data_IF_605808175076
#
_entry.id   IF_605808175076
#
_cell.length_a   1.000
_cell.length_b   1.000
_cell.length_c   1.000
_cell.angle_alpha   90.00
_cell.angle_beta   90.00
_cell.angle_gamma   90.00
#
_symmetry.space_group_name_H-M   'P 1'
#
loop_
_entity.id
_entity.type
_entity.pdbx_description
1 polymer ?
#
# COMPACT_ATOMS: atom_id res chain seq x y z
N UNK A 1 8.10 1.11 -22.49
CA UNK A 1 8.02 2.15 -23.40
C UNK A 1 8.76 3.07 -23.03
N UNK A 2 10.06 2.95 -23.39
CA UNK A 2 11.17 3.77 -23.30
C UNK A 2 11.15 5.34 -23.95
N UNK A 3 11.56 6.18 -22.68
CA UNK A 3 11.21 8.03 -23.00
C UNK A 3 12.44 8.07 -23.10
N UNK A 4 12.73 8.62 -24.77
CA UNK A 4 14.30 9.17 -24.66
C UNK A 4 14.45 10.62 -23.75
N UNK A 5 14.87 10.72 -23.00
CA UNK A 5 15.57 12.09 -22.33
C UNK A 5 16.15 12.66 -23.41
N UNK A 6 16.12 14.14 -23.54
CA UNK A 6 17.11 14.87 -24.74
C UNK A 6 18.34 15.22 -23.94
N UNK A 7 19.44 15.00 -24.18
CA UNK A 7 20.69 15.16 -23.18
C UNK A 7 21.10 16.86 -23.03
N UNK A 8 20.04 17.07 -23.19
CA UNK A 8 20.12 18.92 -22.76
C UNK A 8 19.19 18.98 -21.28
N UNK A 9 18.79 18.36 -20.41
CA UNK A 9 18.77 18.06 -18.79
C UNK A 9 19.49 17.53 -18.01
N UNK A 10 20.83 16.70 -18.62
CA UNK A 10 21.78 16.08 -17.46
C UNK A 10 22.68 17.40 -16.50
N UNK A 11 23.01 16.90 -15.47
CA UNK A 11 23.64 18.00 -14.83
C UNK A 11 25.34 17.95 -15.71
N UNK A 12 26.19 18.79 -15.27
CA UNK A 12 27.47 18.52 -16.12
C UNK A 12 28.08 17.85 -15.29
N UNK A 13 27.85 17.62 -13.99
CA UNK A 13 28.61 17.03 -13.08
C UNK A 13 28.60 15.16 -13.29
N UNK A 14 27.20 14.67 -13.68
CA UNK A 14 27.01 13.33 -14.59
C UNK A 14 27.88 12.69 -15.43
N UNK A 15 27.34 14.08 -16.77
CA UNK A 15 28.23 14.32 -18.12
C UNK A 15 29.60 13.82 -17.84
N UNK A 16 30.27 14.71 -16.83
CA UNK A 16 31.56 14.89 -16.88
C UNK A 16 32.02 12.87 -16.48
N UNK A 17 31.15 12.67 -15.61
CA UNK A 17 31.72 11.03 -14.79
C UNK A 17 31.24 9.67 -16.21
N UNK A 18 29.99 10.05 -16.35
CA UNK A 18 29.54 8.93 -17.71
C UNK A 18 30.94 9.27 -19.08
N UNK A 19 31.02 10.32 -19.21
CA UNK A 19 32.38 9.86 -20.42
C UNK A 19 33.65 9.87 -20.04
N UNK A 20 34.00 9.96 -18.15
CA UNK A 20 35.41 9.25 -17.84
C UNK A 20 35.38 7.63 -17.37
N UNK A 21 34.19 6.96 -17.65
CA UNK A 21 33.63 5.40 -17.63
C UNK A 21 33.71 4.92 -19.11
N UNK A 22 33.31 5.70 -19.61
CA UNK A 22 33.22 5.49 -21.10
C UNK A 22 31.84 4.25 -21.37
N UNK A 23 31.00 4.96 -21.05
CA UNK A 23 29.73 3.95 -21.19
C UNK A 23 28.82 4.31 -22.15
N UNK A 24 29.04 3.90 -23.54
CA UNK A 24 28.78 4.00 -24.66
C UNK A 24 27.35 3.49 -24.87
N UNK A 25 26.31 3.90 -24.05
CA UNK A 25 24.91 3.37 -23.87
C UNK A 25 24.10 4.30 -23.78
N UNK A 26 22.97 4.10 -24.39
CA UNK A 26 21.94 4.89 -23.95
C UNK A 26 21.28 5.09 -22.53
N UNK A 27 21.24 5.88 -21.89
CA UNK A 27 20.73 5.93 -20.55
C UNK A 27 19.15 5.37 -20.10
N UNK A 28 19.30 4.34 -19.92
CA UNK A 28 17.77 3.73 -19.61
C UNK A 28 17.45 3.74 -17.94
N UNK A 29 16.85 5.09 -17.80
CA UNK A 29 16.29 5.49 -16.74
C UNK A 29 14.96 4.60 -16.51
N UNK A 30 14.76 3.17 -15.93
CA UNK A 30 13.32 2.82 -15.33
C UNK A 30 12.53 3.38 -14.60
N UNK A 31 11.26 4.33 -14.95
CA UNK A 31 9.76 4.81 -14.57
C UNK A 31 9.17 2.78 -13.49
N UNK A 32 9.52 2.99 -12.71
CA UNK A 32 9.38 1.98 -11.96
C UNK A 32 7.93 2.52 -11.19
N UNK A 33 6.91 2.42 -11.68
CA UNK A 33 5.95 2.34 -10.52
C UNK A 33 5.65 1.08 -10.09
N UNK A 34 4.88 1.45 -8.75
CA UNK A 34 4.71 0.59 -7.69
C UNK A 34 3.76 -0.79 -8.43
N UNK A 35 2.93 -0.14 -9.08
CA UNK A 35 2.02 -1.34 -9.46
C UNK A 35 2.88 -2.21 -10.94
N UNK A 36 3.54 -1.84 -11.47
CA UNK A 36 5.37 -2.61 -12.34
C UNK A 36 6.26 -3.36 -11.29
N UNK A 37 6.29 -2.38 -10.03
CA UNK A 37 7.05 -3.36 -9.64
C UNK A 37 6.29 -4.66 -9.10
N UNK A 38 5.24 -4.54 -8.56
CA UNK A 38 4.27 -5.67 -7.57
C UNK A 38 4.07 -6.57 -8.92
N UNK A 39 4.21 -6.12 -9.96
CA UNK A 39 3.53 -7.31 -11.21
C UNK A 39 5.13 -7.80 -11.25
N UNK A 40 6.35 -6.89 -11.61
CA UNK A 40 7.76 -7.63 -11.85
C UNK A 40 7.90 -8.95 -10.67
N UNK A 41 7.55 -8.44 -9.74
CA UNK A 41 8.49 -9.03 -8.48
C UNK A 41 7.14 -9.95 -7.35
N UNK A 42 6.04 -9.63 -7.67
CA UNK A 42 4.88 -10.49 -7.21
C UNK A 42 4.55 -11.60 -7.59
N UNK A 43 5.36 -12.31 -8.24
CA UNK A 43 5.25 -13.78 -8.48
C UNK A 43 5.20 -14.93 -7.11
N UNK A 44 5.30 -13.92 -5.66
CA UNK A 44 5.04 -15.19 -4.51
C UNK A 44 5.94 -15.90 -3.82
N UNK A 45 6.28 -16.30 -2.90
CA UNK A 45 6.55 -16.92 -2.11
C UNK A 45 5.73 -17.67 -1.28
N UNK A 46 5.96 -18.93 -1.78
CA UNK A 46 5.06 -20.19 -0.90
C UNK A 46 5.10 -20.96 -0.20
N UNK A 47 5.08 -20.85 1.34
CA UNK A 47 5.19 -21.62 2.57
C UNK A 47 4.59 -22.14 3.09
N UNK A 48 4.68 -24.04 2.91
CA UNK A 48 4.00 -25.21 3.16
C UNK A 48 4.72 -25.50 4.61
N UNK A 49 3.94 -25.17 5.84
CA UNK A 49 4.17 -25.96 6.91
C UNK A 49 3.28 -26.38 7.28
N UNK A 50 3.46 -28.55 7.40
CA UNK A 50 2.65 -29.33 7.77
C UNK A 50 2.86 -29.64 9.24
N UNK A 51 2.00 -29.66 10.44
CA UNK A 51 2.07 -29.46 11.78
C UNK A 51 0.88 -30.17 11.92
N UNK A 52 0.67 -31.15 12.73
CA UNK A 52 -0.45 -31.20 13.91
C UNK A 52 -1.62 -30.21 14.21
N UNK A 53 -2.92 -30.76 13.79
CA UNK A 53 -3.88 -29.65 13.77
C UNK A 53 -4.29 -28.68 15.04
N UNK A 54 -2.88 -27.90 15.89
CA UNK A 54 -3.50 -26.80 16.70
C UNK A 54 -4.39 -26.40 15.88
N UNK A 55 -5.69 -25.60 17.29
CA UNK A 55 -6.79 -25.08 16.62
C UNK A 55 -5.90 -23.59 16.25
N UNK A 56 -5.81 -23.62 15.07
CA UNK A 56 -5.65 -22.26 14.71
C UNK A 56 -6.88 -21.48 14.50
N UNK A 57 -6.53 -20.08 14.93
CA UNK A 57 -7.85 -19.11 15.27
C UNK A 57 -8.81 -19.48 14.08
N UNK A 58 -9.73 -19.37 14.21
CA UNK A 58 -10.90 -19.67 13.39
C UNK A 58 -10.68 -18.24 12.57
N UNK A 59 -10.98 -17.97 11.35
CA UNK A 59 -10.81 -16.53 10.97
C UNK A 59 -11.87 -16.21 10.43
N UNK A 60 -12.54 -16.06 11.76
CA UNK A 60 -13.96 -15.06 11.84
C UNK A 60 -15.36 -15.91 10.56
N UNK A 61 -14.98 -16.97 10.28
CA UNK A 61 -15.49 -18.26 9.43
C UNK A 61 -17.06 -17.89 9.69
N UNK A 62 -16.87 -18.78 11.45
CA UNK A 62 -18.11 -19.35 11.96
C UNK A 62 -19.27 -18.28 12.05
N UNK A 63 -18.77 -16.89 11.91
CA UNK A 63 -19.40 -15.53 12.53
C UNK A 63 -19.94 -15.23 11.18
N UNK A 64 -20.99 -15.61 10.04
CA UNK A 64 -21.54 -15.64 9.26
C UNK A 64 -22.90 -15.04 9.63
N UNK A 65 -23.45 -13.94 10.79
CA UNK A 65 -24.18 -14.15 11.13
C UNK A 65 -25.06 -12.66 10.04
N UNK A 66 -25.27 -12.56 9.18
CA UNK A 66 -26.27 -11.84 8.89
C UNK A 66 -25.82 -10.08 8.69
N UNK A 67 -25.05 -10.07 9.06
CA UNK A 67 -24.54 -8.04 8.95
C UNK A 67 -23.74 -7.92 7.46
N UNK A 68 -25.01 -7.37 6.62
CA UNK A 68 -24.51 -6.95 5.72
C UNK A 68 -23.26 -5.17 5.43
N UNK A 69 -22.16 -5.73 4.92
CA UNK A 69 -21.06 -5.03 4.58
C UNK A 69 -21.82 -3.48 4.24
N UNK A 70 -21.56 -2.40 4.84
CA UNK A 70 -21.38 -0.77 4.49
C UNK A 70 -21.38 -0.99 3.34
N UNK A 71 -21.85 -0.41 2.25
CA UNK A 71 -22.03 0.10 0.63
C UNK A 71 -21.80 1.10 0.44
N UNK A 72 -21.89 2.24 1.11
CA UNK A 72 -21.56 3.56 1.23
C UNK A 72 -19.56 4.00 1.10
N UNK A 73 -19.33 4.32 0.76
CA UNK A 73 -17.70 4.61 0.18
C UNK A 73 -17.58 5.85 1.90
N UNK A 74 -18.67 6.32 2.10
CA UNK A 74 -18.29 7.45 3.29
C UNK A 74 -18.45 6.80 4.31
N UNK A 75 -18.67 5.53 4.66
CA UNK A 75 -18.08 4.87 5.77
C UNK A 75 -17.21 4.19 6.35
N UNK A 76 -15.82 4.98 5.10
CA UNK A 76 -15.27 3.99 5.11
C UNK A 76 -13.80 4.85 5.26
N UNK A 77 -14.40 6.04 4.54
CA UNK A 77 -13.41 6.82 3.99
C UNK A 77 -13.62 8.19 3.91
N UNK A 78 -13.18 9.66 4.51
CA UNK A 78 -13.73 11.04 4.42
C UNK A 78 -12.43 11.54 3.95
N UNK A 79 -12.65 12.48 3.16
CA UNK A 79 -11.58 13.37 2.86
C UNK A 79 -11.79 14.61 2.90
N UNK A 80 -11.48 15.69 3.91
CA UNK A 80 -11.48 16.73 4.31
C UNK A 80 -10.94 18.26 3.43
N UNK A 81 -11.99 19.19 3.90
CA UNK A 81 -11.48 19.94 2.00
C UNK A 81 -9.93 20.65 2.54
N UNK A 82 -9.24 20.30 3.77
CA UNK A 82 -7.62 20.73 3.62
C UNK A 82 -6.56 19.64 3.45
N UNK A 83 -7.59 18.43 2.28
CA UNK A 83 -6.54 17.55 2.37
C UNK A 83 -5.94 16.05 2.95
N UNK A 84 -6.62 16.53 4.21
CA UNK A 84 -6.64 15.33 5.34
C UNK A 84 -7.67 14.52 4.66
N UNK A 85 -7.29 12.71 5.30
CA UNK A 85 -7.98 11.74 4.87
C UNK A 85 -7.68 10.63 6.09
N UNK A 86 -9.52 10.66 6.23
CA UNK A 86 -9.85 10.11 7.48
C UNK A 86 -10.10 8.31 7.16
N UNK A 87 -9.58 7.57 7.24
CA UNK A 87 -9.94 5.90 7.23
C UNK A 87 -10.31 5.56 8.49
N UNK A 88 -11.62 4.85 8.63
CA UNK A 88 -12.63 4.22 9.18
C UNK A 88 -12.06 2.27 9.01
N UNK A 89 -11.83 1.63 10.11
CA UNK A 89 -12.18 0.12 9.96
C UNK A 89 -12.35 -0.30 11.49
N UNK A 90 -12.67 -1.31 11.48
CA UNK A 90 -13.37 -2.59 12.65
C UNK A 90 -11.83 -3.00 13.25
N UNK A 91 -10.72 -3.68 12.46
CA UNK A 91 -10.18 -4.12 12.78
C UNK A 91 -9.56 -3.51 13.96
N UNK A 92 -8.36 -3.86 14.56
CA UNK A 92 -7.64 -4.13 15.97
C UNK A 92 -6.98 -4.22 15.81
N UNK A 93 -5.61 -3.49 16.33
CA UNK A 93 -4.06 -3.88 16.04
C UNK A 93 -3.71 -4.30 17.58
N UNK A 94 -3.09 -4.96 17.54
CA UNK A 94 -2.64 -5.92 18.59
C UNK A 94 -1.05 -6.41 18.47
N UNK A 95 -0.43 -5.58 18.02
CA UNK A 95 1.40 -6.49 17.87
C UNK A 95 1.82 -6.38 16.69
N UNK A 96 0.83 -6.48 15.78
CA UNK A 96 0.93 -6.77 14.19
C UNK A 96 1.27 -5.65 13.56
N UNK A 97 1.15 -4.39 13.74
CA UNK A 97 1.79 -3.12 12.95
C UNK A 97 0.60 -2.99 11.91
N UNK A 98 -1.02 -3.43 12.13
CA UNK A 98 -1.27 -2.86 11.09
C UNK A 98 -1.98 -1.77 10.73
N UNK A 99 -1.70 -0.93 11.45
CA UNK A 99 -1.74 0.79 11.26
C UNK A 99 -0.73 1.21 10.67
N UNK A 100 0.61 0.82 10.35
CA UNK A 100 1.51 1.80 9.39
C UNK A 100 1.58 0.90 8.49
N UNK A 101 1.00 -0.22 7.85
CA UNK A 101 0.80 -0.55 6.57
C UNK A 101 -0.42 -0.36 6.05
N UNK A 102 -1.96 -0.04 6.46
CA UNK A 102 -2.87 0.33 6.42
C UNK A 102 -2.89 1.54 5.81
N UNK A 103 -2.27 2.14 6.49
CA UNK A 103 -1.92 3.72 6.26
C UNK A 103 -1.13 3.94 4.97
N UNK A 104 -0.16 3.10 4.39
CA UNK A 104 0.91 3.26 3.72
C UNK A 104 0.06 2.94 2.55
N UNK A 105 -0.48 1.79 2.25
CA UNK A 105 -2.21 1.36 1.78
C UNK A 105 -2.58 2.54 0.55
N UNK A 106 -3.44 3.60 2.07
CA UNK A 106 -4.24 4.19 1.23
C UNK A 106 -3.35 5.25 0.81
N UNK A 107 -2.47 5.86 1.55
CA UNK A 107 -1.75 6.93 1.09
C UNK A 107 -0.66 6.73 -0.35
N UNK A 108 -0.77 5.38 -0.99
CA UNK A 108 -0.60 4.71 -2.16
C UNK A 108 -1.79 5.06 -3.02
N UNK A 109 -2.46 4.58 -2.56
CA UNK A 109 -3.51 4.34 -3.85
C UNK A 109 -4.55 5.76 -4.11
N UNK A 110 -4.42 7.05 -2.85
CA UNK A 110 -4.90 7.82 -2.86
C UNK A 110 -3.47 9.26 -3.57
N UNK A 111 -2.49 8.66 -3.79
CA UNK A 111 -1.41 9.61 -4.19
C UNK A 111 -1.04 10.26 -3.40
N UNK A 112 -1.06 10.66 -1.87
CA UNK A 112 -0.97 11.39 -0.92
C UNK A 112 -0.08 10.81 -0.15
N UNK A 113 0.98 12.19 0.59
CA UNK A 113 1.55 12.22 1.82
C UNK A 113 1.15 10.91 2.93
N UNK A 114 1.90 10.11 3.47
CA UNK A 114 1.42 9.32 4.71
C UNK A 114 0.90 10.03 5.67
N UNK A 115 1.28 11.28 6.02
CA UNK A 115 1.18 12.20 7.13
C UNK A 115 -0.25 12.96 6.71
N UNK A 116 -1.12 12.80 5.77
CA UNK A 116 -2.11 13.04 5.06
C UNK A 116 -3.24 12.15 5.48
N UNK A 117 -2.87 11.03 5.89
CA UNK A 117 -3.81 9.83 6.48
C UNK A 117 -3.63 9.68 8.05
N UNK A 118 -5.43 9.48 8.38
CA UNK A 118 -5.33 9.01 9.65
C UNK A 118 -6.33 8.04 9.70
N UNK A 119 -5.95 6.80 10.86
CA UNK A 119 -7.09 6.05 10.61
C UNK A 119 -7.55 5.51 12.36
N UNK A 120 -8.53 5.51 12.46
CA UNK A 120 -9.70 5.50 13.38
C UNK A 120 -10.24 3.79 13.24
N UNK A 121 -9.71 2.86 14.18
CA UNK A 121 -9.58 1.64 14.46
C UNK A 121 -10.63 1.05 15.78
N UNK A 122 -11.16 0.31 15.37
CA UNK A 122 -11.61 -0.21 16.61
C UNK A 122 -12.48 0.21 17.46
N UNK A 123 -13.10 1.43 17.01
CA UNK A 123 -13.93 2.37 17.66
C UNK A 123 -15.63 2.02 16.95
N UNK A 124 -16.21 1.03 17.95
CA UNK A 124 -17.43 0.50 17.61
C UNK A 124 -18.43 2.05 17.22
N UNK A 125 -18.39 3.05 17.40
CA UNK A 125 -19.29 4.27 17.22
C UNK A 125 -19.12 4.75 15.85
N UNK A 126 -17.56 4.88 15.54
CA UNK A 126 -16.87 5.44 14.93
C UNK A 126 -16.73 4.78 13.34
N UNK A 127 -16.39 3.53 13.62
CA UNK A 127 -16.44 2.16 12.25
C UNK A 127 -17.03 1.68 11.89
N UNK A 128 -16.92 1.46 10.63
CA UNK A 128 -18.16 0.25 9.99
C UNK A 128 -17.59 -1.29 10.62
N UNK A 129 -18.96 -1.62 10.43
CA UNK A 129 -18.44 -3.00 10.55
C UNK A 129 -17.79 -4.09 9.84
N UNK A 130 -16.78 -4.65 9.83
CA UNK A 130 -15.29 -5.37 9.11
C UNK A 130 -15.66 -6.45 9.35
N UNK A 131 -16.17 -7.18 10.32
CA UNK A 131 -16.06 -8.56 10.56
C UNK A 131 -14.27 -8.74 11.06
N UNK A 132 -13.55 -7.71 11.94
CA UNK A 132 -13.02 -7.51 13.37
C UNK A 132 -11.72 -8.40 12.79
N UNK A 133 -11.06 -8.56 13.78
CA UNK A 133 -9.43 -9.70 13.66
C UNK A 133 -10.19 -10.77 14.41
#
# INVERSE_FOLDING_TARGET
>A
MANDFNAHDLDSSLTLELAQHEIKGAVHWFNLDRRLFLKLLGGGVLICLAGPQSLAQESGAAARTGRELPHDLSSWLHIAGDGKITVYTGKVEMGQNIRTSLAQQVAEELRVGIDSVNLVMGDTDLTPFDMGT
#
